data_IF_787548822155
#
_entry.id   IF_787548822155
#
_cell.length_a   1.000
_cell.length_b   1.000
_cell.length_c   1.000
_cell.angle_alpha   90.00
_cell.angle_beta   90.00
_cell.angle_gamma   90.00
#
_symmetry.space_group_name_H-M   'P 1'
#
loop_
_entity.id
_entity.type
_entity.pdbx_description
1 polymer ?
#
# COMPACT_ATOMS: atom_id res chain seq x y z
N UNK A 1 -16.34 -4.50 -7.01
CA UNK A 1 -16.45 -6.15 -6.26
C UNK A 1 -17.39 -5.91 -4.87
N UNK A 2 -18.28 -6.34 -5.38
CA UNK A 2 -19.58 -6.34 -4.18
C UNK A 2 -19.08 -6.55 -2.47
N UNK A 3 -18.04 -7.65 -3.13
CA UNK A 3 -17.39 -8.85 -1.71
C UNK A 3 -16.53 -8.69 -1.68
N UNK A 4 -15.30 -7.30 -2.04
CA UNK A 4 -13.98 -7.48 -1.73
C UNK A 4 -13.21 -5.63 -1.66
N UNK A 5 -12.65 -5.27 -0.95
CA UNK A 5 -12.09 -3.99 -1.48
C UNK A 5 -10.60 -4.26 -1.46
N UNK A 6 -9.89 -3.00 -1.95
CA UNK A 6 -8.68 -2.77 -1.94
C UNK A 6 -8.26 -1.40 -1.95
N UNK A 7 -7.17 -0.93 -0.76
CA UNK A 7 -6.98 -0.33 -1.33
C UNK A 7 -5.50 0.01 -1.43
N UNK A 8 -5.20 1.05 -2.29
CA UNK A 8 -3.86 1.52 -2.35
C UNK A 8 -3.41 2.72 -1.81
N UNK A 9 -2.32 3.00 -0.31
CA UNK A 9 -1.75 3.85 -0.48
C UNK A 9 -0.42 4.29 -0.45
N UNK A 10 -0.04 5.35 -1.41
CA UNK A 10 1.16 5.67 -2.35
C UNK A 10 1.36 6.66 -1.79
N UNK A 11 2.65 7.12 -1.20
CA UNK A 11 3.45 8.09 -0.98
C UNK A 11 4.37 8.09 -2.30
N UNK A 12 4.36 9.40 -2.82
CA UNK A 12 5.37 9.63 -3.28
C UNK A 12 6.12 11.37 -3.19
N UNK A 13 7.13 10.64 -3.22
CA UNK A 13 8.56 11.51 -3.14
C UNK A 13 9.76 11.74 -4.24
N UNK A 14 9.52 12.84 -4.75
CA UNK A 14 10.46 13.21 -5.57
C UNK A 14 11.76 13.98 -5.43
N UNK A 15 12.74 14.53 -5.16
CA UNK A 15 13.62 15.20 -5.01
C UNK A 15 14.23 15.44 -6.07
N UNK A 16 13.90 16.87 -6.97
CA UNK A 16 15.26 17.12 -8.37
C UNK A 16 16.67 16.78 -8.46
N UNK A 17 17.22 16.34 -9.38
CA UNK A 17 18.34 16.16 -9.75
C UNK A 17 19.26 15.00 -8.53
N UNK A 18 17.81 14.56 -7.30
CA UNK A 18 19.07 13.53 -6.45
C UNK A 18 18.05 12.11 -6.22
N UNK A 19 16.59 11.96 -6.15
CA UNK A 19 15.77 10.52 -5.84
C UNK A 19 14.35 10.66 -6.02
N UNK A 20 13.71 9.64 -6.49
CA UNK A 20 12.43 9.50 -6.32
C UNK A 20 12.34 8.26 -5.51
N UNK A 21 11.30 8.37 -4.83
CA UNK A 21 10.91 7.45 -3.81
C UNK A 21 9.31 7.28 -4.18
N UNK A 22 9.02 5.63 -3.79
CA UNK A 22 7.49 5.51 -4.06
C UNK A 22 7.48 4.76 -2.64
N UNK A 23 6.53 4.90 -1.87
CA UNK A 23 6.01 3.98 -0.76
C UNK A 23 4.65 3.25 -1.35
N UNK A 24 4.69 2.12 -1.55
CA UNK A 24 3.41 1.52 -1.69
C UNK A 24 2.36 0.93 -0.38
N UNK A 25 1.67 1.14 0.13
CA UNK A 25 1.02 -0.14 1.24
C UNK A 25 -0.24 -0.39 0.30
N UNK A 26 -0.54 -1.41 -0.11
CA UNK A 26 -1.52 -2.41 -0.50
C UNK A 26 -2.39 -3.03 0.60
N UNK A 27 -3.76 -3.07 0.56
CA UNK A 27 -4.60 -3.61 1.72
C UNK A 27 -5.45 -4.22 0.80
N UNK A 28 -5.61 -6.08 0.87
CA UNK A 28 -6.98 -6.34 0.37
C UNK A 28 -7.49 -7.02 1.59
N UNK A 29 -9.07 -6.50 1.12
CA UNK A 29 -9.98 -7.83 2.12
C UNK A 29 -11.11 -8.03 1.54
N UNK A 30 -11.62 -9.66 1.63
CA UNK A 30 -12.35 -10.50 1.21
C UNK A 30 -13.37 -10.36 2.41
N UNK A 31 -14.96 -10.36 1.65
CA UNK A 31 -16.23 -9.96 2.52
C UNK A 31 -15.94 -11.80 3.14
N UNK A 32 -16.48 -11.48 4.46
CA UNK A 32 -16.02 -13.25 5.26
C UNK A 32 -14.98 -13.79 5.47
N UNK A 33 -13.69 -13.20 4.81
CA UNK A 33 -12.51 -13.77 5.39
C UNK A 33 -12.63 -12.66 7.14
N UNK A 34 -12.03 -13.50 7.94
CA UNK A 34 -11.91 -12.94 9.34
C UNK A 34 -9.58 -12.04 9.49
N UNK A 35 -9.26 -12.01 8.10
CA UNK A 35 -8.50 -11.47 7.80
C UNK A 35 -8.34 -10.05 6.71
N UNK A 36 -7.12 -9.13 6.84
CA UNK A 36 -6.90 -8.25 5.72
C UNK A 36 -5.38 -8.65 5.64
N UNK A 37 -4.88 -8.66 4.11
CA UNK A 37 -3.72 -8.76 3.32
C UNK A 37 -2.97 -7.40 3.27
N UNK A 38 -1.65 -7.15 4.08
CA UNK A 38 -1.10 -5.58 3.74
C UNK A 38 0.34 -6.19 3.20
N UNK A 39 0.62 -5.41 1.74
CA UNK A 39 1.76 -5.21 1.54
C UNK A 39 2.24 -3.98 1.22
N UNK A 40 3.37 -4.09 1.81
CA UNK A 40 3.99 -2.49 1.84
C UNK A 40 5.38 -2.92 1.15
N UNK A 41 5.47 -1.92 0.47
CA UNK A 41 6.36 -1.99 -0.91
C UNK A 41 7.34 -0.22 -0.78
N UNK A 42 8.74 -0.83 -0.67
CA UNK A 42 9.69 0.73 -0.56
C UNK A 42 10.25 0.30 -2.48
N UNK A 43 9.85 1.41 -3.18
CA UNK A 43 10.90 1.68 -4.59
C UNK A 43 11.87 2.71 -4.07
N UNK A 44 12.72 2.77 -4.63
CA UNK A 44 13.30 4.15 -4.84
C UNK A 44 14.78 3.53 -5.88
N UNK A 45 15.06 4.86 -6.77
CA UNK A 45 15.84 4.62 -7.58
C UNK A 45 16.32 6.72 -7.31
N UNK A 46 17.66 6.38 -7.51
CA UNK A 46 18.36 8.01 -7.55
C UNK A 46 17.92 8.33 -9.06
N UNK A 47 18.46 9.55 -9.64
CA UNK A 47 17.83 10.04 -10.82
C UNK A 47 19.01 9.87 -11.57
N UNK A 48 20.37 9.79 -11.23
CA UNK A 48 21.23 9.53 -12.14
C UNK A 48 21.91 8.21 -12.74
N UNK A 49 20.82 7.59 -12.31
CA UNK A 49 20.31 5.97 -12.72
C UNK A 49 19.11 5.69 -13.50
N UNK A 50 18.49 6.08 -13.42
CA UNK A 50 17.15 6.93 -14.12
C UNK A 50 17.46 7.28 -15.56
N UNK A 51 18.71 7.73 -15.95
CA UNK A 51 19.16 8.45 -17.14
C UNK A 51 17.97 8.31 -18.25
N UNK A 52 17.59 6.93 -18.57
CA UNK A 52 16.91 6.25 -20.16
C UNK A 52 15.56 6.79 -19.84
N UNK A 53 15.04 6.80 -18.88
CA UNK A 53 13.82 7.42 -18.39
C UNK A 53 13.01 8.83 -18.92
N UNK A 54 12.44 9.28 -19.58
CA UNK A 54 11.77 10.70 -20.31
C UNK A 54 11.51 11.47 -18.79
N UNK A 55 12.47 12.46 -18.67
CA UNK A 55 11.28 13.55 -17.33
C UNK A 55 10.22 13.65 -17.28
N UNK A 56 9.31 13.65 -18.24
CA UNK A 56 7.57 14.12 -18.14
C UNK A 56 7.32 12.48 -17.29
N UNK A 57 8.03 11.19 -17.42
CA UNK A 57 7.56 10.14 -16.63
C UNK A 57 7.84 10.47 -15.20
N UNK A 58 9.02 11.16 -14.69
CA UNK A 58 8.97 11.78 -12.97
C UNK A 58 7.54 12.75 -12.49
N UNK A 59 6.85 13.04 -13.41
CA UNK A 59 5.55 13.80 -12.78
C UNK A 59 4.89 12.02 -12.71
N UNK A 60 4.35 11.24 -13.04
CA UNK A 60 3.46 10.02 -13.13
C UNK A 60 4.14 9.42 -12.13
N UNK A 61 3.46 8.83 -10.76
CA UNK A 61 3.83 8.16 -10.06
C UNK A 61 3.42 6.60 -10.65
N UNK A 62 2.69 6.37 -11.23
CA UNK A 62 1.59 5.50 -11.73
C UNK A 62 2.83 4.91 -12.72
N UNK A 63 3.66 5.34 -13.96
CA UNK A 63 4.82 5.34 -14.59
C UNK A 63 5.88 4.65 -14.33
N UNK A 64 6.36 5.77 -13.53
CA UNK A 64 7.82 5.69 -13.15
C UNK A 64 8.10 4.54 -11.84
N UNK A 65 6.73 4.06 -10.79
CA UNK A 65 6.84 2.66 -10.50
C UNK A 65 7.47 1.46 -11.03
N UNK A 66 7.64 1.65 -12.31
CA UNK A 66 8.18 0.43 -12.64
C UNK A 66 8.90 0.60 -12.86
N UNK A 67 10.16 1.44 -13.36
CA UNK A 67 11.21 2.23 -13.79
C UNK A 67 12.18 2.36 -12.02
N UNK A 68 11.51 2.12 -11.00
CA UNK A 68 12.25 2.58 -9.84
C UNK A 68 12.58 1.11 -8.89
N UNK A 69 13.57 0.53 -8.41
CA UNK A 69 13.95 -0.25 -7.87
C UNK A 69 13.24 -0.49 -6.79
N UNK A 70 13.10 -1.85 -6.83
CA UNK A 70 12.38 -2.28 -5.48
C UNK A 70 13.24 -2.53 -4.43
N UNK A 71 13.28 -1.96 -3.35
CA UNK A 71 14.23 -1.74 -2.11
C UNK A 71 13.39 -3.05 -0.58
N UNK A 72 12.05 -3.34 -0.79
CA UNK A 72 11.88 -3.69 0.36
C UNK A 72 10.34 -3.98 -0.12
N UNK A 73 10.22 -5.50 0.03
CA UNK A 73 8.99 -5.92 0.28
C UNK A 73 8.29 -6.34 1.45
N UNK A 74 7.52 -6.08 1.72
CA UNK A 74 7.04 -6.77 3.52
C UNK A 74 5.57 -7.22 3.15
N UNK A 75 5.32 -8.60 3.44
CA UNK A 75 3.59 -8.84 3.05
C UNK A 75 3.20 -9.50 4.72
N UNK A 76 2.18 -9.07 5.42
CA UNK A 76 2.05 -9.48 6.39
C UNK A 76 0.19 -9.76 6.28
N UNK A 77 -0.21 -10.71 7.01
CA UNK A 77 -1.39 -11.01 7.54
C UNK A 77 -2.43 -10.45 8.78
N UNK A 78 -2.93 -9.43 8.51
CA UNK A 78 -3.72 -9.06 9.80
C UNK A 78 -4.52 -9.34 9.85
N UNK A 79 -5.15 -10.70 11.14
CA UNK A 79 -6.19 -10.81 11.80
C UNK A 79 -7.36 -9.81 12.32
N UNK A 80 -8.23 -10.01 12.00
CA UNK A 80 -9.65 -8.78 12.68
C UNK A 80 -9.69 -9.57 14.42
N UNK A 81 -10.06 -8.57 14.95
CA UNK A 81 -9.94 -9.18 16.85
C UNK A 81 -11.06 -9.93 16.49
N UNK A 82 -11.57 -11.06 17.24
CA UNK A 82 -12.63 -11.96 17.30
C UNK A 82 -13.57 -10.61 18.13
N UNK A 83 -15.11 -10.46 17.49
CA UNK A 83 -15.30 -8.98 17.93
C UNK A 83 -16.25 -10.07 19.30
N UNK A 84 -15.88 -9.83 20.66
CA UNK A 84 -16.32 -10.61 21.75
C UNK A 84 -18.19 -9.81 21.75
N UNK A 85 -18.78 -10.27 21.79
CA UNK A 85 -20.38 -10.56 22.06
C UNK A 85 -20.48 -9.37 23.17
N UNK A 86 -20.82 -7.80 23.01
CA UNK A 86 -21.05 -7.31 23.57
C UNK A 86 -22.24 -7.71 24.78
N UNK A 87 -22.58 -8.19 25.90
CA UNK A 87 -23.04 -8.53 26.80
C UNK A 87 -24.63 -7.89 26.61
N UNK A 88 -25.66 -8.23 26.32
CA UNK A 88 -27.17 -8.00 26.14
C UNK A 88 -27.17 -7.33 27.83
N UNK A 89 -27.16 -6.68 27.86
CA UNK A 89 -27.97 -5.82 28.81
C UNK A 89 -29.22 -6.48 29.43
N UNK A 90 -29.68 -7.17 30.22
CA UNK A 90 -30.53 -7.67 30.68
C UNK A 90 -31.75 -6.51 31.02
N UNK A 91 -32.03 -6.05 30.44
CA UNK A 91 -32.91 -5.36 31.24
C UNK A 91 -34.06 -6.03 32.28
N UNK A 92 -33.85 -6.05 33.48
CA UNK A 92 -34.59 -6.57 34.46
C UNK A 92 -35.73 -5.75 34.77
N UNK A 93 -37.01 -6.72 34.25
CA UNK A 93 -38.23 -6.54 35.11
C UNK A 93 -38.77 -5.17 35.91
#
# INVERSE_FOLDING_TARGET
MPTSFFLLLRFFLRVDGVLIRINDTRLYHEAGASYMLREFSTRESKIADLKNVPAALYTDPNEIAQHLTLKLTDCEKLELPAMSPQRAVNDVQ
#
